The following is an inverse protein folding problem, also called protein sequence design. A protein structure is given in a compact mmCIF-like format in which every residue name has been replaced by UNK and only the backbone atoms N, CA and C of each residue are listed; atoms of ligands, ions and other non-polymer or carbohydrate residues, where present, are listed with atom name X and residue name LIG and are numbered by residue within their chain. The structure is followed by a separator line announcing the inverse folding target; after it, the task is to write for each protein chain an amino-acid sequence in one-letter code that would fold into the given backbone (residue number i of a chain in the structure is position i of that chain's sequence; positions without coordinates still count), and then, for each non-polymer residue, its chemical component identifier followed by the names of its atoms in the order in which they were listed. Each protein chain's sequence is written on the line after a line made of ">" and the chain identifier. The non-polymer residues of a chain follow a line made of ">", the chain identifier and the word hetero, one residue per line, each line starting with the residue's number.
data_IF_143367806893
#
_entry.id   IF_143367806893
#
_cell.length_a   1.000
_cell.length_b   1.000
_cell.length_c   1.000
_cell.angle_alpha   90.00
_cell.angle_beta   90.00
_cell.angle_gamma   90.00
#
_symmetry.space_group_name_H-M   'P 1'
#
loop_
_entity.id
_entity.type
_entity.pdbx_description
1 polymer ?
#
# COMPACT_ATOMS: atom_id res chain seq x y z
N UNK A 1 -10.17 -32.60 25.48
CA UNK A 1 -11.05 -31.58 25.02
C UNK A 1 -10.28 -30.68 24.68
N UNK A 2 -9.61 -30.48 23.62
CA UNK A 2 -9.04 -29.02 22.67
C UNK A 2 -7.76 -28.81 23.22
N UNK A 3 -6.94 -29.34 22.08
CA UNK A 3 -5.16 -28.47 22.14
C UNK A 3 -5.93 -27.07 21.16
N UNK A 4 -5.40 -26.10 21.62
CA UNK A 4 -5.24 -24.86 20.50
C UNK A 4 -3.84 -24.79 19.79
N UNK A 5 -4.09 -25.73 18.74
CA UNK A 5 -2.57 -25.10 17.63
C UNK A 5 -3.04 -23.86 17.69
N UNK A 6 -1.63 -23.16 18.35
CA UNK A 6 -0.87 -21.70 17.94
C UNK A 6 -0.52 -22.61 16.51
N UNK A 7 -0.43 -21.38 15.37
CA UNK A 7 -0.02 -21.39 14.18
C UNK A 7 1.06 -20.69 13.87
N UNK A 8 2.33 -21.26 14.41
CA UNK A 8 3.91 -20.19 14.67
C UNK A 8 3.59 -20.21 13.03
N UNK A 9 3.86 -18.79 12.01
CA UNK A 9 4.37 -18.56 10.76
C UNK A 9 5.65 -17.74 10.84
N UNK A 10 6.75 -18.82 11.10
CA UNK A 10 8.03 -18.66 10.64
C UNK A 10 8.06 -18.86 9.78
N UNK A 11 8.08 -17.81 8.38
CA UNK A 11 8.32 -17.54 7.15
C UNK A 11 9.24 -16.66 7.18
N UNK A 12 10.35 -15.86 6.84
CA UNK A 12 11.53 -15.86 5.90
C UNK A 12 12.85 -16.32 6.25
N UNK A 13 13.49 -16.65 5.60
CA UNK A 13 15.08 -16.97 5.76
C UNK A 13 15.79 -15.64 4.77
N UNK A 14 16.55 -15.60 5.97
CA UNK A 14 18.03 -14.83 5.60
C UNK A 14 18.37 -14.41 4.29
N UNK A 15 18.56 -14.02 3.75
CA UNK A 15 18.73 -12.41 2.81
C UNK A 15 18.84 -11.35 2.74
N UNK A 16 19.72 -10.80 3.39
CA UNK A 16 20.55 -9.53 3.04
C UNK A 16 21.85 -9.44 3.66
N UNK A 17 23.23 -9.82 3.17
CA UNK A 17 24.18 -8.87 3.82
C UNK A 17 24.48 -8.40 2.89
N UNK A 18 24.58 -6.98 2.77
CA UNK A 18 24.51 -5.86 2.10
C UNK A 18 23.54 -5.29 1.24
N UNK A 19 22.63 -4.83 2.21
CA UNK A 19 21.46 -3.92 1.96
C UNK A 19 21.28 -2.78 2.61
N UNK A 20 21.83 -1.76 1.80
CA UNK A 20 21.96 -0.06 2.23
C UNK A 20 20.49 0.05 3.01
N UNK A 21 20.77 0.93 4.67
CA UNK A 21 19.86 1.20 5.42
C UNK A 21 18.32 1.57 4.95
N UNK A 22 18.41 2.73 3.60
CA UNK A 22 17.04 2.98 2.95
C UNK A 22 16.38 1.77 1.87
N UNK A 23 16.80 0.72 1.60
CA UNK A 23 16.35 -0.12 0.67
C UNK A 23 15.41 -1.02 1.79
N UNK A 24 15.76 -1.26 2.95
CA UNK A 24 14.72 -2.17 3.77
C UNK A 24 13.29 -0.99 3.79
N UNK A 25 13.24 0.19 3.99
CA UNK A 25 12.12 0.77 3.96
C UNK A 25 11.22 0.49 2.31
N UNK A 26 11.69 -0.31 1.57
CA UNK A 26 11.17 0.07 0.27
C UNK A 26 9.81 -1.57 0.15
N UNK A 27 9.41 -1.78 0.81
CA UNK A 27 8.38 -2.47 0.13
C UNK A 27 6.80 -2.37 1.20
N UNK A 28 7.07 -1.26 1.76
CA UNK A 28 5.64 -0.72 2.95
C UNK A 28 5.40 0.72 2.63
N UNK A 29 3.80 0.46 1.96
CA UNK A 29 3.64 1.77 2.35
C UNK A 29 3.84 2.13 4.23
N UNK A 30 3.55 3.34 4.04
CA UNK A 30 3.91 4.10 5.03
C UNK A 30 2.99 3.39 6.63
N UNK A 31 3.12 2.40 7.49
CA UNK A 31 2.19 2.40 8.53
C UNK A 31 1.41 3.37 9.34
N UNK A 32 1.02 4.60 8.99
CA UNK A 32 0.00 5.40 9.21
C UNK A 32 -1.17 4.84 7.96
N UNK A 33 -0.99 4.17 7.15
CA UNK A 33 -2.29 4.16 6.05
C UNK A 33 -2.74 2.70 6.44
N UNK A 34 -2.36 1.94 7.73
CA UNK A 34 -3.00 0.70 8.23
C UNK A 34 -3.45 1.29 9.68
N UNK A 35 -3.70 2.84 10.10
CA UNK A 35 -4.13 2.37 10.93
C UNK A 35 -5.74 2.94 11.43
N UNK A 36 -6.29 2.19 12.00
CA UNK A 36 -7.81 2.23 11.83
C UNK A 36 -8.59 3.11 12.20
N UNK A 37 -9.52 4.04 11.58
CA UNK A 37 -10.77 5.24 11.61
C UNK A 37 -9.87 6.59 11.28
N UNK A 38 -8.80 6.21 10.73
CA UNK A 38 -7.58 7.56 10.11
C UNK A 38 -8.10 8.02 8.76
N UNK A 39 -8.16 8.94 8.22
CA UNK A 39 -8.36 9.02 6.56
C UNK A 39 -7.56 8.62 5.96
N UNK A 40 -6.30 8.33 6.39
CA UNK A 40 -5.52 7.24 5.54
C UNK A 40 -6.14 6.03 5.34
N UNK A 41 -6.12 5.65 6.28
CA UNK A 41 -6.65 4.05 6.11
C UNK A 41 -8.01 3.71 5.28
N UNK A 42 -8.88 4.90 5.01
CA UNK A 42 -9.69 4.95 4.74
C UNK A 42 -9.62 5.20 3.01
N UNK A 43 -8.70 5.73 2.74
CA UNK A 43 -8.06 5.90 1.14
C UNK A 43 -7.44 4.31 0.91
N UNK A 44 -7.04 3.93 2.04
CA UNK A 44 -6.45 2.93 1.33
C UNK A 44 -7.79 1.24 0.98
N UNK A 45 -8.36 1.66 1.99
CA UNK A 45 -9.68 0.89 1.65
C UNK A 45 -10.76 1.27 0.25
N UNK A 46 -10.94 2.53 0.23
CA UNK A 46 -11.47 2.79 -0.90
C UNK A 46 -10.51 2.65 -2.32
N UNK A 47 -9.13 2.53 -2.33
CA UNK A 47 -8.24 2.12 -3.05
C UNK A 47 -8.56 1.20 -4.10
N UNK A 48 -8.56 0.99 -5.71
CA UNK A 48 -8.86 -0.02 -6.20
C UNK A 48 -7.45 -0.92 -6.06
N UNK A 49 -7.77 -2.36 -6.27
CA UNK A 49 -6.43 -3.49 -5.97
C UNK A 49 -5.05 -3.10 -7.24
N UNK A 50 -5.17 -2.46 -8.32
CA UNK A 50 -5.08 -2.02 -9.25
C UNK A 50 -5.10 -0.66 -9.63
N UNK A 51 -3.75 0.12 -8.08
CA UNK A 51 -4.65 1.86 -9.11
C UNK A 51 -3.60 2.47 -9.61
N UNK A 52 -4.08 3.11 -10.44
CA UNK A 52 -3.13 4.49 -10.59
C UNK A 52 -2.41 5.64 -10.36
N UNK A 53 -1.27 5.38 -10.50
CA UNK A 53 -0.18 6.92 -9.74
C UNK A 53 0.65 7.57 -10.36
N UNK A 54 1.35 8.34 -10.14
CA UNK A 54 2.47 8.97 -10.49
C UNK A 54 3.28 10.19 -9.56
N UNK A 55 3.90 10.24 -9.99
CA UNK A 55 5.32 11.44 -9.27
C UNK A 55 4.66 12.64 -9.71
N UNK A 56 4.25 12.91 -11.11
CA UNK A 56 3.36 14.10 -11.27
C UNK A 56 2.11 14.14 -11.14
N UNK A 57 1.15 14.96 -11.87
CA UNK A 57 -0.29 14.82 -12.09
C UNK A 57 -0.95 14.25 -12.64
N UNK A 58 -0.54 12.97 -13.30
CA UNK A 58 -0.72 12.89 -14.81
C UNK A 58 -1.51 11.30 -14.40
N UNK A 59 -1.11 10.30 -13.43
CA UNK A 59 -0.92 9.05 -13.03
C UNK A 59 -1.34 8.13 -13.67
N UNK A 60 -0.12 8.43 -14.52
CA UNK A 60 0.62 6.80 -16.03
C UNK A 60 0.98 5.69 -15.28
N UNK A 61 1.66 5.67 -14.11
CA UNK A 61 1.61 4.19 -13.83
C UNK A 61 0.58 3.52 -13.03
N UNK A 62 0.39 2.10 -13.49
CA UNK A 62 -0.82 0.97 -12.81
C UNK A 62 0.40 0.12 -11.60
N UNK A 63 0.10 0.15 -10.53
CA UNK A 63 0.74 -0.68 -9.51
C UNK A 63 -0.31 -1.43 -8.93
N UNK A 64 0.08 -2.31 -7.62
CA UNK A 64 -0.64 -2.58 -6.32
C UNK A 64 -0.58 -1.46 -5.55
N UNK A 65 -2.06 -1.05 -4.94
CA UNK A 65 -2.37 0.11 -3.61
C UNK A 65 -1.17 0.30 -2.88
N UNK A 66 -0.81 -1.03 -2.54
CA UNK A 66 0.42 -0.74 -1.45
C UNK A 66 1.50 -0.04 -2.12
N UNK A 67 1.75 0.06 -3.05
CA UNK A 67 3.21 0.43 -4.01
C UNK A 67 2.67 1.89 -4.53
N UNK A 68 1.33 1.99 -4.95
CA UNK A 68 0.57 3.20 -5.23
C UNK A 68 0.54 4.29 -4.09
N UNK A 69 0.06 3.79 -3.12
CA UNK A 69 0.55 4.71 -1.97
C UNK A 69 1.83 5.54 -1.60
N UNK A 70 2.79 5.30 -2.27
CA UNK A 70 4.53 5.71 -2.32
C UNK A 70 4.24 6.99 -3.41
N UNK A 71 3.30 7.34 -4.11
CA UNK A 71 3.80 8.30 -5.42
C UNK A 71 3.22 9.57 -4.56
N UNK A 72 3.37 10.46 -4.61
CA UNK A 72 2.72 11.79 -4.17
C UNK A 72 1.66 12.00 -5.30
N UNK A 73 0.98 11.17 -6.26
CA UNK A 73 -0.24 11.56 -6.63
C UNK A 73 -0.75 9.89 -7.17
N UNK A 74 -1.91 9.93 -6.59
CA UNK A 74 -2.75 8.48 -7.31
C UNK A 74 -4.74 9.07 -7.61
N UNK A 75 -4.85 8.01 -8.07
CA UNK A 75 -5.94 8.10 -8.58
C UNK A 75 -7.61 6.87 -8.21
N UNK A 76 -7.73 7.65 -7.21
CA UNK A 76 -8.58 6.62 -6.20
C UNK A 76 -10.27 6.60 -6.56
N UNK A 77 -10.10 5.48 -7.44
CA UNK A 77 -11.27 5.21 -8.24
C UNK A 77 -12.63 4.32 -7.10
N UNK A 78 -12.91 4.67 -7.01
CA UNK A 78 -14.60 4.50 -6.40
C UNK A 78 -15.08 3.50 -7.27
N UNK A 79 -15.46 2.21 -7.45
CA UNK A 79 -16.34 1.73 -8.34
C UNK A 79 -17.99 2.38 -8.65
N UNK A 80 -18.42 3.30 -7.92
CA UNK A 80 -19.52 3.99 -8.00
C UNK A 80 -19.02 5.51 -8.75
N UNK A 81 -18.14 5.60 -8.92
CA UNK A 81 -17.89 6.70 -9.24
C UNK A 81 -17.50 7.19 -11.01
N UNK A 82 -17.94 7.89 -11.69
CA UNK A 82 -17.34 8.28 -12.91
C UNK A 82 -16.73 9.32 -13.38
N UNK A 83 -16.59 10.08 -12.66
CA UNK A 83 -15.20 10.98 -12.53
C UNK A 83 -14.00 10.30 -12.07
N UNK A 84 -12.54 10.42 -12.72
CA UNK A 84 -11.42 10.10 -11.67
C UNK A 84 -10.82 11.17 -11.44
N UNK A 85 -10.42 12.06 -10.23
CA UNK A 85 -9.39 12.80 -9.67
C UNK A 85 -8.52 11.74 -9.14
N UNK A 86 -7.14 12.60 -9.38
CA UNK A 86 -6.07 12.38 -9.11
C UNK A 86 -5.64 13.07 -7.68
N UNK A 87 -5.62 12.40 -6.49
CA UNK A 87 -5.54 12.75 -5.23
C UNK A 87 -4.52 12.75 -4.85
N UNK A 88 -3.47 14.14 -4.16
CA UNK A 88 -1.97 14.03 -3.64
C UNK A 88 -2.32 13.33 -1.55
N UNK A 89 -1.33 12.75 -1.80
CA UNK A 89 -0.87 11.82 -0.44
C UNK A 89 0.01 12.67 0.17
#
# INVERSE_FOLDING_TARGET
>A
MSHGQAISFSLASSLTANADPMAISTHLPPARFFEDGTALNRLLLEAPYMARCSDDKTATRVRPREYALRYPYMQVNRPGMVSWLVFDL
#
